data_IF_846812907285
#
_entry.id   IF_846812907285
#
_cell.length_a   1.000
_cell.length_b   1.000
_cell.length_c   1.000
_cell.angle_alpha   90.00
_cell.angle_beta   90.00
_cell.angle_gamma   90.00
#
_symmetry.space_group_name_H-M   'P 1'
#
loop_
_entity.id
_entity.type
_entity.pdbx_description
1 polymer ?
#
# COMPACT_ATOMS: atom_id res chain seq x y z
N UNK A 1 1.88 -11.22 -23.78
CA UNK A 1 1.85 -10.50 -22.69
C UNK A 1 2.83 -9.49 -22.30
N UNK A 2 2.66 -8.23 -22.01
CA UNK A 2 3.75 -7.20 -21.69
C UNK A 2 3.67 -8.10 -20.29
N UNK A 3 5.35 -8.38 -20.12
CA UNK A 3 5.92 -8.46 -19.04
C UNK A 3 5.38 -7.47 -17.49
N UNK A 4 5.14 -7.99 -16.28
CA UNK A 4 4.93 -7.08 -15.25
C UNK A 4 6.31 -6.50 -14.58
N UNK A 5 6.12 -5.05 -14.12
CA UNK A 5 7.04 -3.99 -14.04
C UNK A 5 7.90 -5.09 -12.45
N UNK A 6 6.88 -5.35 -11.91
CA UNK A 6 7.50 -6.20 -10.74
C UNK A 6 8.47 -7.59 -10.86
N UNK A 7 8.95 -7.97 -12.60
CA UNK A 7 9.69 -8.88 -12.38
C UNK A 7 11.34 -8.01 -12.25
N UNK A 8 12.39 -8.70 -11.07
CA UNK A 8 13.42 -8.37 -10.89
C UNK A 8 13.44 -7.39 -9.48
N UNK A 9 12.25 -7.17 -9.28
CA UNK A 9 11.89 -5.72 -7.97
C UNK A 9 12.04 -6.76 -6.55
N UNK A 10 12.45 -6.36 -5.84
CA UNK A 10 12.81 -6.86 -4.70
C UNK A 10 11.21 -6.41 -3.04
N UNK A 11 11.07 -6.88 -3.16
CA UNK A 11 9.36 -7.01 -2.55
C UNK A 11 9.78 -7.43 -0.67
N UNK A 12 9.24 -6.79 -0.69
CA UNK A 12 9.02 -7.09 1.35
C UNK A 12 7.45 -7.02 1.62
N UNK A 13 7.02 -8.25 2.48
CA UNK A 13 5.76 -8.21 2.84
C UNK A 13 5.75 -8.49 4.47
N UNK A 14 5.00 -7.57 5.11
CA UNK A 14 4.88 -7.46 6.40
C UNK A 14 3.37 -7.85 7.05
N UNK A 15 3.28 -8.94 7.58
CA UNK A 15 1.87 -9.01 8.01
C UNK A 15 1.81 -10.11 9.30
N UNK A 16 1.33 -10.10 10.64
CA UNK A 16 1.20 -11.59 11.55
C UNK A 16 0.17 -12.74 11.07
N UNK A 17 -0.57 -12.44 9.81
CA UNK A 17 -0.52 -13.47 9.51
C UNK A 17 -0.52 -14.10 8.18
N UNK A 18 0.36 -15.49 8.23
CA UNK A 18 0.86 -16.16 7.55
C UNK A 18 0.60 -16.58 5.88
N UNK A 19 -0.60 -16.61 6.29
CA UNK A 19 -1.51 -17.44 4.75
C UNK A 19 -2.00 -16.09 4.04
N UNK A 20 -1.83 -14.82 4.84
CA UNK A 20 -1.47 -13.13 3.94
C UNK A 20 -0.77 -13.21 3.18
N UNK A 21 0.69 -13.92 4.07
CA UNK A 21 2.09 -13.47 2.80
C UNK A 21 1.96 -14.22 2.08
N UNK A 22 1.74 -15.66 1.90
CA UNK A 22 1.58 -16.59 1.94
C UNK A 22 0.54 -16.32 0.18
N UNK A 23 -0.46 -15.74 0.38
CA UNK A 23 -1.83 -15.56 -0.90
C UNK A 23 -0.93 -14.07 -1.59
N UNK A 24 -0.30 -13.28 -0.95
CA UNK A 24 0.67 -12.12 -1.66
C UNK A 24 2.03 -12.64 -2.12
N UNK A 25 2.82 -13.58 -2.20
CA UNK A 25 3.69 -14.58 -3.07
C UNK A 25 3.23 -15.07 -4.26
N UNK A 26 2.11 -16.01 -3.71
CA UNK A 26 1.42 -16.31 -5.02
C UNK A 26 1.13 -15.52 -6.18
N UNK A 27 0.38 -14.24 -5.47
CA UNK A 27 -0.13 -13.82 -6.60
C UNK A 27 0.35 -12.76 -7.24
N UNK A 28 1.73 -12.03 -6.48
CA UNK A 28 3.33 -11.55 -7.31
C UNK A 28 3.58 -12.35 -7.77
N UNK A 29 4.08 -13.69 -7.37
CA UNK A 29 5.33 -14.94 -8.27
C UNK A 29 4.30 -14.98 -9.41
N UNK A 30 2.80 -15.39 -9.50
CA UNK A 30 2.35 -15.58 -10.39
C UNK A 30 2.49 -14.50 -11.67
N UNK A 31 2.21 -13.46 -11.57
CA UNK A 31 2.37 -12.63 -12.43
C UNK A 31 3.80 -11.93 -12.55
N UNK A 32 4.65 -12.26 -11.56
CA UNK A 32 6.11 -11.93 -12.29
C UNK A 32 7.27 -12.64 -11.25
N UNK A 33 7.30 -14.18 -11.92
CA UNK A 33 8.03 -14.93 -11.65
C UNK A 33 9.43 -14.70 -11.12
N UNK A 34 9.79 -13.21 -11.41
CA UNK A 34 11.16 -13.57 -11.14
C UNK A 34 11.37 -12.21 -10.25
N UNK A 35 10.46 -11.80 -9.55
CA UNK A 35 10.54 -10.86 -8.16
C UNK A 35 11.00 -11.59 -6.85
N UNK A 36 12.06 -11.14 -6.10
CA UNK A 36 12.14 -11.34 -5.07
C UNK A 36 11.25 -10.99 -3.99
N UNK A 37 10.66 -12.03 -3.59
CA UNK A 37 9.68 -11.79 -2.46
C UNK A 37 10.17 -12.12 -1.56
N UNK A 38 10.02 -11.10 -0.04
CA UNK A 38 10.79 -11.42 1.11
C UNK A 38 9.27 -11.04 2.80
N UNK A 39 9.48 -12.35 3.42
CA UNK A 39 8.19 -11.97 4.28
C UNK A 39 8.94 -11.95 6.07
N UNK A 40 8.15 -10.75 6.35
CA UNK A 40 8.23 -11.09 7.99
C UNK A 40 6.87 -10.89 8.68
N UNK A 41 6.74 -11.53 9.72
CA UNK A 41 5.69 -12.07 10.18
C UNK A 41 5.78 -10.89 11.81
N UNK A 42 6.57 -10.21 12.39
CA UNK A 42 6.58 -9.55 13.36
C UNK A 42 7.09 -8.49 13.05
N UNK A 43 6.98 -7.19 13.93
CA UNK A 43 7.40 -5.75 14.02
C UNK A 43 9.13 -5.97 13.98
N UNK A 44 9.94 -6.77 14.77
CA UNK A 44 11.29 -7.01 15.12
C UNK A 44 12.01 -7.33 14.16
N UNK A 45 11.50 -8.60 13.02
CA UNK A 45 11.79 -8.57 12.03
C UNK A 45 11.58 -7.78 10.93
N UNK A 46 10.88 -7.40 10.85
CA UNK A 46 10.72 -6.04 9.76
C UNK A 46 11.39 -4.82 9.78
N UNK A 47 11.56 -5.03 10.99
CA UNK A 47 12.78 -3.63 11.20
C UNK A 47 14.18 -3.97 10.90
N UNK A 48 14.39 -5.35 11.06
CA UNK A 48 15.89 -5.93 10.98
C UNK A 48 15.93 -5.93 9.26
N UNK A 49 15.03 -6.57 8.87
CA UNK A 49 15.22 -6.45 7.03
C UNK A 49 14.78 -5.41 6.70
N UNK A 50 14.21 -4.10 7.51
CA UNK A 50 14.15 -2.90 6.36
C UNK A 50 15.84 -1.93 6.76
N UNK A 51 16.65 -2.28 7.71
CA UNK A 51 17.77 -2.08 8.11
C UNK A 51 19.01 -2.33 7.54
N UNK A 52 18.59 -4.01 7.31
CA UNK A 52 19.91 -4.43 6.64
C UNK A 52 19.98 -4.50 4.87
N UNK A 53 18.85 -4.13 4.32
CA UNK A 53 19.13 -3.89 2.51
C UNK A 53 17.93 -3.31 2.30
N UNK A 54 17.62 -2.78 1.08
CA UNK A 54 16.74 -1.98 0.41
C UNK A 54 15.50 -2.62 -0.26
N UNK A 55 14.71 -2.45 -0.71
CA UNK A 55 13.44 -3.21 -1.22
C UNK A 55 12.85 -2.02 -2.17
N UNK A 56 12.40 -2.58 -3.54
CA UNK A 56 11.31 -1.82 -4.64
C UNK A 56 10.48 -1.35 -3.85
N UNK A 57 9.65 -2.22 -3.22
CA UNK A 57 8.23 -2.08 -2.74
C UNK A 57 8.31 -2.72 -1.05
N UNK A 58 7.81 -1.99 -0.45
CA UNK A 58 7.15 -2.52 0.52
C UNK A 58 5.43 -2.84 1.27
N UNK A 59 5.23 -3.62 2.10
CA UNK A 59 3.75 -4.14 1.60
C UNK A 59 3.50 -4.27 3.03
N UNK A 60 2.99 -3.25 4.26
CA UNK A 60 2.49 -3.72 5.74
C UNK A 60 1.11 -3.58 5.84
N UNK A 61 1.01 -4.72 6.72
CA UNK A 61 -0.21 -4.48 7.50
C UNK A 61 0.10 -3.69 8.67
N UNK A 62 -1.43 -2.95 9.08
CA UNK A 62 -1.71 -2.00 10.26
C UNK A 62 -1.57 -2.27 11.42
N UNK A 63 -2.38 -3.41 11.94
CA UNK A 63 -2.14 -3.38 13.23
C UNK A 63 -1.79 -4.67 13.84
N UNK A 64 -1.41 -5.61 13.34
CA UNK A 64 -0.60 -6.92 13.76
C UNK A 64 0.45 -6.84 13.92
N UNK A 65 1.67 -5.52 13.22
CA UNK A 65 2.93 -5.52 13.58
C UNK A 65 3.19 -3.90 13.52
N UNK A 66 2.54 -3.40 13.76
CA UNK A 66 2.58 -1.73 13.88
C UNK A 66 2.81 -1.25 12.91
N UNK A 67 1.89 -1.46 11.84
CA UNK A 67 2.13 -0.78 10.61
C UNK A 67 2.48 0.37 9.87
N UNK A 68 2.18 1.75 11.02
CA UNK A 68 2.50 2.74 11.19
C UNK A 68 3.87 3.41 11.48
N UNK A 69 3.99 2.60 12.49
CA UNK A 69 5.67 2.60 12.70
C UNK A 69 6.57 2.42 12.17
N UNK A 70 6.38 0.98 11.53
CA UNK A 70 6.81 0.65 10.20
C UNK A 70 7.13 2.06 8.68
N UNK A 71 6.02 2.13 8.87
CA UNK A 71 5.79 3.01 7.41
C UNK A 71 6.63 4.34 7.96
N UNK A 72 6.27 4.62 8.65
CA UNK A 72 7.37 5.90 9.47
C UNK A 72 9.75 5.52 9.13
N UNK A 73 9.59 4.49 9.40
CA UNK A 73 10.73 3.51 8.99
C UNK A 73 11.57 3.75 7.53
N UNK A 74 10.40 2.86 6.94
CA UNK A 74 10.79 2.86 5.81
C UNK A 74 10.18 4.40 4.76
N UNK A 75 9.73 4.99 5.49
CA UNK A 75 9.72 6.53 4.26
C UNK A 75 10.60 7.36 4.70
N UNK A 76 11.34 7.18 5.67
CA UNK A 76 12.84 7.72 6.21
C UNK A 76 13.77 7.43 5.18
N UNK A 77 13.61 6.20 4.54
CA UNK A 77 14.66 5.25 3.75
C UNK A 77 13.78 5.80 2.25
N UNK A 78 13.51 6.57 2.21
CA UNK A 78 12.44 6.63 0.92
C UNK A 78 12.32 5.46 0.17
N UNK A 79 11.91 4.40 0.94
CA UNK A 79 10.68 3.49 0.28
C UNK A 79 9.84 3.72 -0.23
N UNK A 80 9.18 2.61 -0.98
CA UNK A 80 7.32 3.28 -1.84
C UNK A 80 6.50 1.72 -1.07
N UNK A 81 5.93 2.46 -0.13
CA UNK A 81 4.72 1.46 0.87
C UNK A 81 4.00 1.56 0.41
N UNK A 82 3.22 0.39 0.53
CA UNK A 82 1.84 0.12 0.54
C UNK A 82 1.06 -0.40 1.56
N UNK A 83 0.47 0.11 2.19
CA UNK A 83 -0.48 0.30 3.37
C UNK A 83 -1.52 -1.07 3.31
N UNK A 84 -1.53 -2.42 3.82
CA UNK A 84 -2.65 -3.24 3.54
C UNK A 84 -3.43 -4.04 4.20
N UNK A 85 -4.44 -3.63 4.47
CA UNK A 85 -5.41 -4.09 5.59
C UNK A 85 -6.86 -4.31 6.00
N UNK A 86 -7.04 -5.43 6.61
CA UNK A 86 -8.55 -5.86 6.90
C UNK A 86 -8.98 -4.99 7.99
N UNK A 87 -8.36 -4.83 9.30
CA UNK A 87 -8.92 -4.46 10.26
C UNK A 87 -9.17 -3.01 10.18
N UNK A 88 -7.85 -1.95 10.22
CA UNK A 88 -7.97 -0.55 10.15
C UNK A 88 -8.46 -0.15 8.88
N UNK A 89 -9.52 -1.24 8.44
CA UNK A 89 -10.24 -0.54 6.69
C UNK A 89 -11.27 0.81 7.35
N UNK A 90 -10.83 2.29 7.95
CA UNK A 90 -11.55 3.80 8.03
C UNK A 90 -11.11 4.72 7.19
N UNK A 91 -11.63 5.69 7.21
CA UNK A 91 -11.13 7.21 6.38
C UNK A 91 -10.17 7.79 7.36
N UNK A 92 -9.79 7.44 8.55
CA UNK A 92 -9.28 8.51 9.28
C UNK A 92 -7.39 7.38 9.31
N UNK A 93 -7.70 5.60 9.27
CA UNK A 93 -6.54 5.58 8.20
C UNK A 93 -6.33 5.83 7.15
N UNK A 94 -7.12 5.84 6.18
CA UNK A 94 -6.90 6.05 4.93
C UNK A 94 -5.91 7.53 4.77
N UNK A 95 -6.73 8.36 5.14
CA UNK A 95 -5.89 10.02 5.84
C UNK A 95 -4.70 9.59 6.13
N UNK A 96 -4.71 8.92 7.41
CA UNK A 96 -3.26 9.14 7.51
C UNK A 96 -2.12 8.29 7.08
N UNK A 97 -2.65 7.18 6.23
CA UNK A 97 -1.91 6.40 5.34
C UNK A 97 -1.02 7.78 4.53
N UNK A 98 -2.05 8.50 3.53
CA UNK A 98 -1.38 9.60 3.04
C UNK A 98 -0.88 10.80 3.58
N UNK A 99 -0.90 11.58 4.81
CA UNK A 99 -0.13 11.65 5.18
C UNK A 99 1.34 11.18 5.53
N UNK A 100 1.14 10.30 6.42
CA UNK A 100 2.63 9.48 6.49
C UNK A 100 3.41 8.97 4.78
N UNK A 101 3.15 9.41 3.93
CA UNK A 101 3.75 9.12 2.93
C UNK A 101 3.79 7.91 2.15
N UNK A 102 2.59 6.86 2.49
CA UNK A 102 2.44 5.90 2.24
C UNK A 102 1.99 6.35 0.74
N UNK A 103 2.53 5.36 -0.54
CA UNK A 103 1.83 5.42 -1.75
C UNK A 103 0.84 5.01 -2.17
N UNK A 104 -0.11 3.70 -1.12
CA UNK A 104 -1.09 3.12 -1.29
C UNK A 104 -1.73 2.95 0.10
N UNK A 105 -3.42 2.73 0.05
CA UNK A 105 -3.86 1.91 0.99
C UNK A 105 -4.71 1.30 0.33
N UNK A 106 -4.74 0.00 0.46
CA UNK A 106 -5.57 -1.13 0.48
C UNK A 106 -6.25 -2.18 1.36
N UNK A 107 -7.55 -2.52 1.42
CA UNK A 107 -8.09 -3.69 1.46
C UNK A 107 -7.74 -4.89 1.65
N UNK A 108 -7.50 -5.60 2.17
CA UNK A 108 -7.27 -7.11 2.14
C UNK A 108 -7.95 -8.15 1.10
N UNK A 109 -9.37 -7.28 1.43
CA UNK A 109 -9.90 -7.65 0.21
C UNK A 109 -9.92 -7.50 -1.30
N UNK A 110 -8.72 -6.57 -1.47
CA UNK A 110 -8.27 -6.43 -3.02
C UNK A 110 -6.93 -7.26 -2.90
N UNK A 111 -6.63 -8.27 -2.41
CA UNK A 111 -5.58 -9.45 -2.73
C UNK A 111 -5.36 -9.80 -3.32
N UNK A 112 -6.34 -10.56 -4.30
CA UNK A 112 -6.56 -10.69 -5.96
C UNK A 112 -6.40 -9.89 -7.08
N UNK A 113 -6.44 -8.96 -6.28
CA UNK A 113 -5.85 -7.33 -7.70
C UNK A 113 -4.76 -6.31 -6.94
N UNK A 114 -4.56 -7.21 -6.35
CA UNK A 114 -2.90 -6.74 -5.85
C UNK A 114 -1.80 -6.33 -6.68
N UNK A 115 -1.96 -6.98 -7.93
CA UNK A 115 -0.36 -6.81 -8.87
C UNK A 115 -0.66 -5.24 -9.70
N UNK A 116 -1.87 -5.17 -10.04
CA UNK A 116 -2.18 -3.72 -10.79
C UNK A 116 -1.81 -2.73 -9.51
N UNK A 117 -2.58 -2.22 -8.59
CA UNK A 117 -2.00 -1.90 -7.80
C UNK A 117 -0.45 -1.39 -7.44
N UNK A 118 0.39 -2.63 -6.73
CA UNK A 118 1.69 -2.56 -6.74
C UNK A 118 2.46 -2.00 -8.06
N UNK A 119 2.04 -2.07 -8.82
CA UNK A 119 2.41 -1.92 -10.40
C UNK A 119 2.16 -0.15 -10.31
N UNK A 120 1.03 0.58 -10.07
CA UNK A 120 0.92 1.98 -10.03
C UNK A 120 1.63 2.25 -9.28
N UNK A 121 2.24 1.76 -7.54
CA UNK A 121 2.40 2.28 -6.82
C UNK A 121 4.23 2.46 -7.28
N UNK A 122 5.06 1.75 -8.66
CA UNK A 122 6.64 1.58 -9.01
C UNK A 122 6.06 2.47 -10.21
N UNK A 123 5.00 3.10 -11.04
CA UNK A 123 4.62 3.40 -11.87
C UNK A 123 4.72 4.98 -12.26
N UNK A 124 4.40 5.36 -11.07
CA UNK A 124 3.59 6.71 -10.42
C UNK A 124 4.57 7.44 -9.61
N UNK A 125 4.21 8.95 -9.88
CA UNK A 125 4.86 9.53 -8.29
C UNK A 125 3.67 10.04 -7.07
N UNK A 126 3.84 10.10 -6.40
CA UNK A 126 3.35 9.76 -5.25
C UNK A 126 2.37 10.60 -5.38
N UNK A 127 1.60 11.63 -6.17
CA UNK A 127 0.51 11.98 -6.27
C UNK A 127 -0.86 11.79 -7.15
N UNK A 128 -0.07 11.68 -8.51
CA UNK A 128 -0.34 10.98 -9.45
C UNK A 128 -0.81 9.38 -9.32
N UNK A 129 -0.48 8.64 -8.36
CA UNK A 129 -0.45 7.06 -8.28
C UNK A 129 -1.69 7.56 -7.17
N UNK A 130 -2.06 8.73 -6.17
CA UNK A 130 -2.95 8.23 -5.54
C UNK A 130 -4.70 8.70 -5.55
N UNK A 131 -4.16 9.57 -6.84
CA UNK A 131 -5.18 9.96 -7.19
C UNK A 131 -6.05 8.72 -8.37
N UNK A 132 -4.85 7.92 -9.47
CA UNK A 132 -5.34 6.90 -9.64
C UNK A 132 -5.80 5.33 -8.41
N UNK A 133 -5.05 5.29 -7.07
CA UNK A 133 -6.28 4.72 -6.27
C UNK A 133 -7.01 5.15 -5.79
N UNK A 134 -7.46 6.12 -5.18
CA UNK A 134 -9.10 6.85 -4.67
C UNK A 134 -9.99 6.39 -6.14
N UNK A 135 -9.62 6.72 -7.42
CA UNK A 135 -10.46 6.58 -8.83
C UNK A 135 -10.83 5.03 -8.64
N UNK A 136 -9.46 4.10 -8.69
CA UNK A 136 -10.61 2.44 -8.53
C UNK A 136 -10.80 2.09 -6.91
N UNK A 137 -10.53 3.13 -6.30
CA UNK A 137 -11.51 2.37 -4.55
C UNK A 137 -12.51 2.82 -4.65
N UNK A 138 -13.11 4.32 -5.44
CA UNK A 138 -13.76 5.08 -5.40
C UNK A 138 -15.39 4.15 -4.92
N UNK A 139 -15.82 3.42 -5.47
CA UNK A 139 -16.91 2.46 -5.54
C UNK A 139 -16.89 1.56 -4.57
N UNK A 140 -15.87 1.19 -3.68
CA UNK A 140 -15.21 0.47 -2.44
C UNK A 140 -15.45 0.66 -1.64
N UNK A 141 -14.73 2.43 -1.60
CA UNK A 141 -15.01 3.56 -0.27
C UNK A 141 -16.31 3.83 -0.08
N UNK A 142 -17.40 3.94 -0.68
CA UNK A 142 -18.69 4.65 -0.98
C UNK A 142 -19.80 3.46 -0.56
N UNK A 143 -19.50 2.52 -1.16
CA UNK A 143 -19.68 0.68 -0.76
C UNK A 143 -19.83 0.81 0.88
N UNK A 144 -18.70 0.31 1.39
CA UNK A 144 -17.75 0.32 2.48
C UNK A 144 -18.45 1.29 3.54
N UNK A 145 -18.22 2.88 3.10
CA UNK A 145 -18.57 3.78 4.24
C UNK A 145 -19.79 4.34 3.95
N UNK A 146 -20.27 4.51 2.79
CA UNK A 146 -21.08 5.24 2.29
C UNK A 146 -20.72 6.62 1.54
N UNK A 147 -21.96 7.15 1.04
CA UNK A 147 -21.86 7.95 -0.09
C UNK A 147 -20.94 9.67 0.15
N UNK A 148 -21.09 9.83 1.71
CA UNK A 148 -20.43 10.79 2.23
C UNK A 148 -19.48 10.31 3.59
N UNK A 149 -18.42 9.44 3.51
CA UNK A 149 -17.56 9.14 3.90
C UNK A 149 -16.61 10.26 4.44
N UNK A 150 -16.83 11.17 3.34
CA UNK A 150 -15.44 12.25 3.27
C UNK A 150 -16.14 13.56 4.31
N UNK A 151 -17.36 13.44 4.48
CA UNK A 151 -17.87 14.84 5.24
C UNK A 151 -17.48 15.03 6.31
N UNK A 152 -16.90 14.38 7.05
CA UNK A 152 -16.42 14.49 8.31
C UNK A 152 -14.97 15.13 8.39
N UNK A 153 -14.38 15.24 7.52
CA UNK A 153 -12.72 16.03 7.03
C UNK A 153 -12.87 16.49 5.82
N UNK A 154 -13.54 16.98 5.54
CA UNK A 154 -14.66 17.29 4.26
C UNK A 154 -13.09 18.69 3.61
N UNK A 155 -12.46 19.24 4.60
CA UNK A 155 -11.47 20.15 4.10
C UNK A 155 -10.30 19.54 3.36
N UNK A 156 -9.99 18.45 4.61
CA UNK A 156 -8.70 17.59 4.06
C UNK A 156 -9.13 17.03 2.50
N UNK A 157 -10.36 16.37 2.39
CA UNK A 157 -10.76 15.85 0.95
C UNK A 157 -10.78 16.67 -0.10
N UNK A 158 -11.18 17.77 0.04
CA UNK A 158 -11.28 19.33 -0.58
C UNK A 158 -9.92 19.50 -1.39
N UNK A 159 -8.29 19.61 -0.25
CA UNK A 159 -7.63 20.21 -0.38
C UNK A 159 -6.60 18.87 -1.52
N UNK A 160 -6.96 17.66 -0.99
CA UNK A 160 -6.63 16.20 -1.22
C UNK A 160 -6.96 16.28 -3.16
N UNK A 161 -7.96 16.44 -3.30
CA UNK A 161 -8.52 16.50 -4.29
C UNK A 161 -8.15 17.74 -5.55
N UNK A 162 -7.60 18.90 -5.34
CA UNK A 162 -6.77 19.92 -5.77
C UNK A 162 -5.27 19.36 -5.78
N UNK A 163 -4.26 18.80 -5.10
CA UNK A 163 -3.28 19.31 -4.79
C UNK A 163 -3.22 17.71 -5.60
N UNK A 164 -3.94 16.43 -6.17
CA UNK A 164 -3.67 15.68 -6.65
C UNK A 164 -4.39 16.04 -8.53
N UNK A 165 -5.02 17.20 -8.68
CA UNK A 165 -5.22 17.59 -9.46
C UNK A 165 -4.54 18.67 -10.42
N UNK A 166 -4.07 19.31 -9.71
CA UNK A 166 -3.03 19.82 -10.03
C UNK A 166 -2.20 19.19 -11.16
N UNK A 167 -1.85 19.82 -12.51
CA UNK A 167 -1.41 19.07 -13.96
C UNK A 167 -0.35 19.55 -13.06
N UNK A 168 0.60 18.53 -13.30
CA UNK A 168 2.57 19.07 -13.14
C UNK A 168 2.95 18.61 -14.71
#
# INVERSE_FOLDING_TARGET
MTESILNGKKILAVDDEPDVLSALEEEILQAAPRSIFEKATTYEEAVKKLQSQSYDVVILDIMGVRGFELLDLAVKKNLRVAMLTAHALTPEALKRSFEKKAYAYLPKEKLGEIVPFLEDVLKYDYLPGWKRLMKKLEGFFKSRWGEYWQKAEAHFWEDFEKITSAKW
#
